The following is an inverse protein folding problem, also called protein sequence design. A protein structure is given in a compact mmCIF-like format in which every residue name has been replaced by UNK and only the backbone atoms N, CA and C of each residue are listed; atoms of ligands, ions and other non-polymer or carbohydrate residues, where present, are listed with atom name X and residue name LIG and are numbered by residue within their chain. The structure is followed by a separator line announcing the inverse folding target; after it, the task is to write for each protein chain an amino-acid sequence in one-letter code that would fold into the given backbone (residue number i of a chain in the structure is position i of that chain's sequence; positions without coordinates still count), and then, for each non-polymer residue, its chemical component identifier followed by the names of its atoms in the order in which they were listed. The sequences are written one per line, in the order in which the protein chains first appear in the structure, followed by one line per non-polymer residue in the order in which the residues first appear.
data_IF_736670648782
#
_entry.id   IF_736670648782
#
_cell.length_a   1.000
_cell.length_b   1.000
_cell.length_c   1.000
_cell.angle_alpha   90.00
_cell.angle_beta   90.00
_cell.angle_gamma   90.00
#
_symmetry.space_group_name_H-M   'P 1'
#
loop_
_entity.id
_entity.type
_entity.pdbx_description
1 polymer ?
#
# COMPACT_ATOMS: atom_id res chain seq x y z
N UNK A 1 7.80 9.59 -21.00
CA UNK A 1 6.20 9.02 -20.89
C UNK A 1 5.22 9.01 -19.38
N UNK A 2 4.17 9.70 -18.99
CA UNK A 2 3.99 9.65 -17.52
C UNK A 2 4.51 8.34 -16.60
N UNK A 3 4.28 6.81 -17.17
CA UNK A 3 4.77 5.92 -17.03
C UNK A 3 6.22 5.61 -16.85
N UNK A 4 7.15 6.03 -17.50
CA UNK A 4 8.67 6.22 -16.83
C UNK A 4 8.87 6.85 -16.39
N UNK A 5 8.21 8.00 -15.85
CA UNK A 5 8.44 8.99 -15.00
C UNK A 5 8.20 8.15 -13.66
N UNK A 6 7.32 7.24 -13.09
CA UNK A 6 7.10 6.43 -12.41
C UNK A 6 7.57 5.35 -12.26
N UNK A 7 8.36 4.61 -13.31
CA UNK A 7 9.16 3.90 -13.01
C UNK A 7 10.50 4.28 -12.84
N UNK A 8 11.47 5.88 -13.25
CA UNK A 8 12.42 6.37 -12.50
C UNK A 8 12.11 6.78 -11.17
N UNK A 9 10.81 6.73 -10.37
CA UNK A 9 10.66 7.68 -9.16
C UNK A 9 10.91 6.35 -8.54
N UNK A 10 11.09 5.03 -8.98
CA UNK A 10 11.23 3.83 -7.79
C UNK A 10 12.71 3.82 -7.74
N UNK A 11 13.60 4.60 -8.62
CA UNK A 11 14.65 3.74 -8.75
C UNK A 11 15.62 4.15 -7.35
N UNK A 12 16.26 3.03 -6.68
CA UNK A 12 17.18 3.37 -5.31
C UNK A 12 16.38 2.76 -4.03
N UNK A 13 14.62 2.22 -4.16
CA UNK A 13 13.75 1.46 -3.59
C UNK A 13 13.98 0.44 -3.38
N UNK A 14 14.05 -0.66 -1.87
CA UNK A 14 14.47 -2.22 -2.09
C UNK A 14 13.87 -2.86 -3.08
N UNK A 15 14.58 -3.77 -3.48
CA UNK A 15 14.49 -4.31 -5.27
C UNK A 15 13.04 -5.16 -4.71
N UNK A 16 12.28 -5.54 -3.81
CA UNK A 16 11.05 -6.24 -3.95
C UNK A 16 9.83 -5.61 -3.49
N UNK A 17 10.27 -3.80 -3.61
CA UNK A 17 9.19 -2.46 -3.61
C UNK A 17 9.12 -2.27 -5.32
N UNK A 18 10.60 -2.36 -5.65
CA UNK A 18 10.34 -2.23 -7.15
C UNK A 18 9.87 -3.01 -7.71
N UNK A 19 9.82 -4.30 -7.88
CA UNK A 19 8.95 -4.97 -8.73
C UNK A 19 7.63 -5.30 -8.53
N UNK A 20 6.99 -5.08 -7.11
CA UNK A 20 5.53 -4.71 -7.20
C UNK A 20 5.15 -3.88 -8.12
N UNK A 21 5.82 -2.29 -8.14
CA UNK A 21 5.50 -0.84 -8.67
C UNK A 21 5.79 -1.31 -10.43
N UNK A 22 6.78 -2.16 -10.75
CA UNK A 22 6.99 -2.59 -11.99
C UNK A 22 5.88 -3.21 -12.27
N UNK A 23 5.67 -4.45 -11.98
CA UNK A 23 4.34 -5.65 -12.48
C UNK A 23 2.99 -4.48 -12.30
N UNK A 24 2.69 -3.38 -11.77
CA UNK A 24 1.83 -2.86 -11.45
C UNK A 24 2.00 -1.87 -12.93
N UNK A 25 3.16 -1.51 -13.19
CA UNK A 25 2.92 -0.26 -14.23
C UNK A 25 2.96 -1.12 -16.02
N UNK A 26 3.25 -2.15 -15.74
CA UNK A 26 3.26 -3.43 -16.90
C UNK A 26 1.89 -3.78 -17.15
N UNK A 27 1.05 -3.82 -15.74
CA UNK A 27 -0.32 -4.17 -16.17
C UNK A 27 -0.85 -3.16 -16.84
N UNK A 28 -0.45 -1.27 -16.60
CA UNK A 28 -1.04 -0.44 -16.90
C UNK A 28 -1.10 -0.48 -18.77
N UNK A 29 0.40 -1.20 -19.03
CA UNK A 29 0.53 -1.06 -20.44
C UNK A 29 -0.09 -1.62 -21.27
N UNK A 30 -0.56 -3.04 -20.31
CA UNK A 30 -1.14 -3.89 -20.87
C UNK A 30 -2.87 -3.85 -20.98
N UNK A 31 -2.83 -2.71 -20.12
CA UNK A 31 -4.73 -2.29 -20.10
C UNK A 31 -5.19 -3.15 -19.38
N UNK A 32 -4.41 -3.65 -18.24
CA UNK A 32 -5.14 -4.59 -17.34
C UNK A 32 -4.85 -3.76 -15.86
N UNK A 33 -6.09 -3.08 -15.89
CA UNK A 33 -5.87 -1.32 -14.93
C UNK A 33 -6.44 -2.05 -13.54
N UNK A 34 -7.50 -3.45 -13.51
CA UNK A 34 -7.77 -3.69 -12.05
C UNK A 34 -6.70 -4.33 -11.63
N UNK A 35 -5.73 -5.02 -12.10
CA UNK A 35 -4.80 -6.07 -11.78
C UNK A 35 -3.43 -5.02 -11.51
N UNK A 36 -3.34 -4.00 -12.00
CA UNK A 36 -2.26 -2.29 -11.73
C UNK A 36 -2.72 -2.03 -10.56
N UNK A 37 -3.99 -1.59 -10.19
CA UNK A 37 -4.48 -1.17 -9.13
C UNK A 37 -4.04 -2.46 -7.80
N UNK A 38 -4.13 -3.60 -7.94
CA UNK A 38 -3.96 -4.48 -7.38
C UNK A 38 -2.30 -4.52 -6.46
N UNK A 39 -2.11 -4.84 -7.26
CA UNK A 39 -0.75 -5.04 -7.22
C UNK A 39 0.17 -3.55 -6.58
N UNK A 40 -0.45 -2.56 -7.24
CA UNK A 40 0.44 -1.10 -6.12
C UNK A 40 -0.22 -0.92 -5.01
N UNK A 41 -1.21 -1.53 -5.00
CA UNK A 41 -1.82 -1.36 -3.36
C UNK A 41 -0.67 -2.40 -2.55
N UNK A 42 -0.47 -3.51 -3.30
CA UNK A 42 0.38 -4.50 -2.19
C UNK A 42 1.83 -4.25 -1.81
N UNK A 43 2.36 -3.82 -3.37
CA UNK A 43 3.40 -3.01 -3.13
C UNK A 43 3.59 -1.85 -2.00
N UNK A 44 2.82 -0.92 -1.93
CA UNK A 44 2.75 0.07 -1.10
C UNK A 44 1.91 -0.34 0.88
N UNK A 45 1.14 -1.32 0.78
CA UNK A 45 0.49 -1.73 2.17
C UNK A 45 1.41 -2.89 2.91
N UNK A 46 2.65 -3.64 1.80
CA UNK A 46 3.79 -4.07 2.47
C UNK A 46 4.97 -2.75 3.14
N UNK A 47 5.24 -1.95 1.99
CA UNK A 47 6.28 -0.88 3.06
C UNK A 47 5.67 -0.48 4.10
N UNK A 48 4.08 0.29 4.19
CA UNK A 48 3.54 0.81 5.15
C UNK A 48 3.53 -0.37 6.28
N UNK A 49 2.89 -1.51 6.08
CA UNK A 49 2.82 -2.04 7.07
C UNK A 49 4.35 -2.67 8.29
N UNK A 50 5.50 -2.60 7.46
CA UNK A 50 6.94 -2.94 7.79
C UNK A 50 7.77 -1.66 8.65
N UNK A 51 7.28 -0.01 7.91
CA UNK A 51 7.48 1.10 8.01
C UNK A 51 7.06 1.40 9.77
N UNK A 52 5.65 0.60 9.90
CA UNK A 52 4.97 1.25 10.62
C UNK A 52 5.21 0.09 11.90
N UNK A 53 5.30 -1.25 11.38
CA UNK A 53 6.06 -2.18 12.50
C UNK A 53 7.01 -1.90 13.32
N UNK A 54 8.03 -2.19 12.48
CA UNK A 54 9.61 -1.48 12.79
C UNK A 54 9.25 -0.34 13.84
N UNK A 55 8.68 0.60 13.89
CA UNK A 55 8.46 1.54 14.59
C UNK A 55 7.92 1.75 15.98
N UNK A 56 6.71 1.09 15.89
CA UNK A 56 5.70 1.23 16.73
C UNK A 56 4.79 -0.39 16.96
N UNK A 57 5.92 -1.15 16.84
CA UNK A 57 5.50 -2.59 17.66
C UNK A 57 4.80 -2.71 19.18
N UNK A 58 5.71 -2.31 19.95
CA UNK A 58 5.52 -1.86 21.56
C UNK A 58 3.65 -1.15 21.72
N UNK A 59 3.70 -0.33 21.11
CA UNK A 59 2.72 0.59 20.51
C UNK A 59 1.41 0.19 20.08
N UNK A 60 1.65 -1.11 18.99
CA UNK A 60 1.07 -1.74 18.79
C UNK A 60 0.36 -2.77 19.18
N UNK A 61 1.19 -3.65 20.21
CA UNK A 61 0.64 -4.83 21.49
C UNK A 61 0.08 -3.81 22.55
N UNK A 62 0.59 -2.75 23.01
CA UNK A 62 -0.30 -2.10 23.66
C UNK A 62 -1.81 -1.91 23.43
N UNK A 63 -2.06 -0.65 21.95
CA UNK A 63 -3.24 -0.60 21.85
C UNK A 63 -4.13 -1.61 21.27
N UNK A 64 -3.64 -2.63 21.14
CA UNK A 64 -4.50 -4.29 20.55
C UNK A 64 -3.73 -5.26 21.28
N UNK A 65 -4.16 -5.17 22.94
CA UNK A 65 -3.32 -6.16 24.16
C UNK A 65 -4.75 -7.81 23.85
N UNK A 66 -5.66 -7.80 22.76
CA UNK A 66 -6.22 -8.70 22.05
C UNK A 66 -5.68 -9.73 21.04
N UNK A 67 -4.82 -9.18 20.33
CA UNK A 67 -3.96 -9.44 18.67
C UNK A 67 -2.98 -10.20 19.77
N UNK A 68 -3.17 -11.52 19.60
CA UNK A 68 -1.78 -12.32 19.44
C UNK A 68 -1.51 -13.01 18.48
N UNK A 69 -0.21 -12.25 18.46
CA UNK A 69 1.07 -12.56 17.00
C UNK A 69 2.29 -12.67 17.70
N UNK A 70 2.84 -12.98 16.89
CA UNK A 70 4.74 -13.71 16.84
C UNK A 70 5.26 -12.62 16.30
N UNK A 71 5.00 -12.22 14.98
CA UNK A 71 5.59 -10.99 14.04
C UNK A 71 4.71 -10.51 13.19
N UNK A 72 5.19 -9.64 12.40
CA UNK A 72 4.56 -8.49 11.66
C UNK A 72 3.56 -9.78 10.60
N UNK A 73 4.73 -10.85 9.93
CA UNK A 73 4.00 -11.46 8.99
C UNK A 73 2.60 -12.25 9.64
N UNK A 74 3.00 -13.05 10.66
CA UNK A 74 1.29 -13.47 11.42
C UNK A 74 0.42 -12.54 11.51
N UNK A 75 1.20 -11.30 12.40
CA UNK A 75 -0.28 -9.71 11.93
C UNK A 75 -1.35 -9.79 10.84
N UNK A 76 0.01 -9.82 9.59
CA UNK A 76 -1.12 -9.61 8.21
C UNK A 76 -1.86 -10.71 8.12
N UNK A 77 -1.53 -11.64 8.32
CA UNK A 77 -2.51 -13.01 8.02
C UNK A 77 -3.64 -12.98 9.26
N UNK A 78 -3.75 -12.66 10.17
CA UNK A 78 -4.81 -12.28 11.03
C UNK A 78 -5.56 -11.50 11.40
N UNK A 79 -5.38 -10.31 10.91
CA UNK A 79 -5.90 -9.04 10.75
C UNK A 79 -6.08 -8.09 9.33
N UNK A 80 -7.32 -8.26 9.73
CA UNK A 80 -7.51 -7.26 8.27
C UNK A 80 -7.13 -6.11 7.83
N UNK A 81 -6.53 -5.92 6.79
CA UNK A 81 -5.49 -4.24 6.57
C UNK A 81 -6.32 -3.08 6.97
N UNK A 82 -7.94 -3.23 6.82
CA UNK A 82 -8.70 -2.01 7.72
C UNK A 82 -8.50 -1.79 9.05
N UNK A 83 -8.45 -2.98 9.84
CA UNK A 83 -7.95 -2.72 11.09
C UNK A 83 -6.25 -2.28 11.41
N UNK A 84 -5.69 -2.94 10.30
CA UNK A 84 -4.13 -2.40 10.41
C UNK A 84 -3.92 -0.77 10.22
N UNK A 85 -5.11 -0.31 9.18
CA UNK A 85 -5.10 0.97 9.33
C UNK A 85 -4.88 1.94 10.49
N UNK A 86 -6.52 0.91 10.97
CA UNK A 86 -6.82 1.77 11.99
C UNK A 86 -5.87 2.07 13.39
N UNK A 87 -5.32 0.45 13.42
CA UNK A 87 -4.20 0.31 14.28
C UNK A 87 -3.41 1.36 14.52
N UNK A 88 -2.58 1.78 12.41
CA UNK A 88 -1.62 2.87 12.59
C UNK A 88 -1.84 4.17 12.75
N UNK A 89 -3.41 4.37 12.96
CA UNK A 89 -3.25 5.99 13.54
C UNK A 89 -3.60 5.99 14.54
N UNK A 90 -4.05 5.00 15.30
CA UNK A 90 -4.12 4.93 16.80
C UNK A 90 -2.69 5.10 17.65
N UNK A 91 -1.23 4.71 17.02
CA UNK A 91 0.20 4.81 17.10
C UNK A 91 0.38 5.88 16.71
N UNK A 92 0.02 6.70 15.95
CA UNK A 92 0.21 7.92 15.36
C UNK A 92 1.28 8.01 14.35
N UNK A 93 1.10 6.71 13.68
CA UNK A 93 1.78 6.58 12.54
C UNK A 93 1.85 7.07 11.04
N UNK A 94 -0.07 7.48 11.18
CA UNK A 94 -0.56 7.86 10.11
C UNK A 94 -1.70 9.09 10.87
N UNK A 95 -2.36 9.87 10.30
CA UNK A 95 -3.01 10.80 10.58
C UNK A 95 -4.56 10.96 10.06
N UNK A 96 -5.81 11.21 10.85
CA UNK A 96 -7.11 10.65 10.81
C UNK A 96 -7.45 11.24 9.34
N UNK A 97 -6.71 12.45 8.54
CA UNK A 97 -7.10 12.25 7.26
C UNK A 97 -6.48 11.63 6.27
N UNK A 98 -5.45 10.93 6.62
CA UNK A 98 -4.56 10.03 5.48
C UNK A 98 -5.01 8.75 5.79
N UNK A 99 -5.77 8.34 6.87
CA UNK A 99 -6.64 7.19 7.14
C UNK A 99 -7.97 7.19 6.37
N UNK A 100 -8.40 7.89 6.38
CA UNK A 100 -9.70 8.28 5.10
C UNK A 100 -9.10 7.90 3.46
N UNK A 101 -8.10 8.99 3.09
CA UNK A 101 -8.09 8.42 1.98
C UNK A 101 -7.26 6.74 1.79
N UNK A 102 -6.77 6.08 2.91
CA UNK A 102 -5.91 4.76 2.97
C UNK A 102 -7.35 4.00 2.61
N UNK A 103 -8.42 4.46 3.90
CA UNK A 103 -9.71 3.71 3.68
C UNK A 103 -10.51 3.50 2.09
N UNK A 104 -10.14 4.69 1.32
CA UNK A 104 -10.96 4.88 0.21
C UNK A 104 -10.32 4.16 -0.91
N UNK A 105 -8.50 4.06 -0.49
CA UNK A 105 -8.01 3.33 -1.57
C UNK A 105 -8.02 1.79 -1.34
N UNK A 106 -8.03 1.38 -0.10
CA UNK A 106 -8.60 -0.27 -0.23
C UNK A 106 -9.45 -0.40 -0.46
N UNK A 107 -10.99 0.45 -0.49
CA UNK A 107 -11.95 0.12 -0.78
C UNK A 107 -12.09 0.04 -2.39
N UNK A 108 -11.35 0.78 -3.30
CA UNK A 108 -10.63 0.73 -4.67
C UNK A 108 -10.10 -0.62 -4.82
N UNK A 109 -9.60 -0.95 -4.59
CA UNK A 109 -8.20 -1.92 -4.71
C UNK A 109 -9.88 -3.08 -4.50
N UNK A 110 -10.28 -3.00 -3.44
CA UNK A 110 -11.29 -4.44 -2.95
C UNK A 110 -12.52 -4.18 -4.36
N UNK A 111 -12.29 -3.36 -4.82
CA UNK A 111 -13.75 -3.41 -5.79
C UNK A 111 -12.83 -3.75 -7.18
N UNK A 112 -11.73 -3.77 -7.37
CA UNK A 112 -10.52 -4.67 -8.25
C UNK A 112 -10.24 -5.85 -8.07
N UNK A 113 -10.17 -6.19 -6.79
CA UNK A 113 -9.95 -8.00 -6.66
C UNK A 113 -11.07 -8.60 -6.36
N UNK A 114 -12.30 -8.59 -6.42
CA UNK A 114 -13.61 -9.39 -6.09
C UNK A 114 -14.28 -8.90 -7.34
N UNK A 115 -15.00 -10.15 -7.40
CA UNK A 115 -15.64 -10.18 -8.98
C UNK A 115 -16.87 -8.99 -9.05
N UNK A 116 -16.26 -8.52 -9.20
CA UNK A 116 -17.81 -7.05 -9.37
C UNK A 116 -17.63 -5.99 -11.08
N UNK A 117 -18.59 -5.23 -11.33
CA UNK A 117 -18.44 -5.15 -12.46
C UNK A 117 -17.56 -3.60 -12.49
N UNK A 118 -16.92 -3.17 -11.25
CA UNK A 118 -16.01 -2.04 -11.59
C UNK A 118 -15.59 -2.25 -12.45
N UNK A 119 -14.99 -1.08 -13.34
CA UNK A 119 -13.76 -1.54 -14.09
C UNK A 119 -13.15 0.17 -14.03
N UNK A 120 -12.24 0.58 -13.71
CA UNK A 120 -11.78 2.22 -13.60
C UNK A 120 -10.83 2.15 -14.90
N UNK A 121 -11.17 3.51 -15.16
CA UNK A 121 -10.91 3.95 -16.62
C UNK A 121 -9.07 3.91 -16.51
N UNK A 122 -8.41 4.04 -17.95
CA UNK A 122 -6.69 4.33 -17.49
C UNK A 122 -6.21 5.49 -16.79
N UNK A 123 -7.08 6.83 -16.81
CA UNK A 123 -6.52 7.74 -15.70
C UNK A 123 -6.73 7.58 -14.39
N UNK A 124 -7.90 7.03 -14.02
CA UNK A 124 -8.00 6.60 -12.70
C UNK A 124 -7.25 5.55 -12.46
N UNK A 125 -6.46 4.62 -13.03
CA UNK A 125 -5.83 3.45 -12.61
C UNK A 125 -4.28 4.08 -12.13
N UNK A 126 -3.74 4.76 -13.43
CA UNK A 126 -2.68 5.74 -13.28
C UNK A 126 -2.80 6.54 -12.28
N UNK A 127 -3.26 7.46 -12.00
CA UNK A 127 -3.55 8.47 -10.47
C UNK A 127 -3.12 7.23 -9.44
N UNK A 128 -4.34 6.49 -9.14
CA UNK A 128 -4.30 5.65 -8.54
C UNK A 128 -2.57 5.21 -8.51
N UNK A 129 -2.08 4.36 -9.14
CA UNK A 129 -0.52 4.02 -8.92
C UNK A 129 0.42 4.99 -8.63
N UNK A 130 0.49 6.01 -9.17
CA UNK A 130 0.95 7.57 -8.85
C UNK A 130 1.10 7.65 -7.14
N UNK A 131 -0.34 7.80 -6.88
CA UNK A 131 -0.67 7.86 -5.19
C UNK A 131 -0.09 7.36 -4.72
N UNK A 132 0.02 5.30 -4.92
CA UNK A 132 0.71 4.62 -3.87
C UNK A 132 2.00 5.05 -4.21
N UNK A 133 2.81 5.06 -5.47
CA UNK A 133 4.32 5.23 -5.70
C UNK A 133 4.80 6.51 -4.68
N UNK A 134 4.31 7.61 -4.73
CA UNK A 134 4.37 8.52 -4.46
C UNK A 134 3.92 8.72 -2.24
N UNK A 135 3.25 8.10 -1.86
CA UNK A 135 3.16 8.03 -0.39
C UNK A 135 3.70 6.34 0.11
N UNK A 136 4.59 5.46 -0.81
CA UNK A 136 5.01 4.77 -0.34
C UNK A 136 7.01 5.30 -0.22
N UNK A 137 6.43 6.02 -0.93
CA UNK A 137 8.38 7.16 -0.90
C UNK A 137 8.66 7.59 0.29
N UNK A 138 7.34 7.94 0.86
CA UNK A 138 7.02 8.88 1.77
C UNK A 138 7.40 8.37 3.02
N UNK A 139 7.28 6.65 3.14
CA UNK A 139 7.95 5.59 4.16
C UNK A 139 9.06 5.03 4.36
N UNK A 140 9.98 5.13 2.84
CA UNK A 140 11.00 4.77 2.87
C UNK A 140 12.42 5.76 3.46
N UNK A 141 13.26 5.12 4.05
CA UNK A 141 14.48 6.37 4.36
C UNK A 141 14.98 6.40 2.63
N UNK A 142 15.72 8.00 3.14
CA UNK A 142 15.83 8.91 2.19
C UNK A 142 17.62 7.95 1.48
N UNK A 143 17.39 7.65 0.22
CA UNK A 143 18.81 7.20 -0.22
C UNK A 143 20.06 7.70 0.24
N UNK A 144 20.53 7.08 0.55
CA UNK A 144 22.11 7.40 1.27
C UNK A 144 23.37 8.03 0.00
#
# INVERSE_FOLDING_TARGET
MLLEDLTKSLSGTPVDVQDYFSEAIACLEGELYRSGIVLAWAGHFHVFSEACYQKHEADIRTARAKWAFKDLAELKELIAESQFLIVAKDVKFTTKAQLRILDGQLSQRNQCAHPTLYRPSMNAAIGYVDDMIRQTLSYLPPPL
#
